data_IF_593856514586
#
_entry.id   IF_593856514586
#
_cell.length_a   1.000
_cell.length_b   1.000
_cell.length_c   1.000
_cell.angle_alpha   90.00
_cell.angle_beta   90.00
_cell.angle_gamma   90.00
#
_symmetry.space_group_name_H-M   'P 1'
#
loop_
_entity.id
_entity.type
_entity.pdbx_description
1 polymer ?
#
# COMPACT_ATOMS: atom_id res chain seq x y z
N UNK A 1 -8.73 -11.77 -15.39
CA UNK A 1 -9.22 -11.73 -14.46
C UNK A 1 -10.63 -12.06 -14.04
N UNK A 2 -11.11 -13.16 -13.26
CA UNK A 2 -12.24 -14.06 -13.66
C UNK A 2 -13.62 -13.32 -12.57
N UNK A 3 -13.25 -12.09 -11.92
CA UNK A 3 -14.42 -10.95 -11.43
C UNK A 3 -14.41 -10.21 -12.01
N UNK A 4 -13.93 -9.75 -13.17
CA UNK A 4 -14.31 -8.54 -14.25
C UNK A 4 -14.18 -8.98 -15.56
N UNK A 5 -14.46 -10.25 -15.83
CA UNK A 5 -14.38 -10.87 -16.86
C UNK A 5 -16.26 -10.35 -17.69
N UNK A 6 -16.26 -10.32 -18.77
CA UNK A 6 -17.36 -9.52 -19.19
C UNK A 6 -18.24 -8.49 -18.61
N UNK A 7 -17.56 -6.91 -17.51
CA UNK A 7 -18.00 -6.45 -16.89
C UNK A 7 -17.28 -4.59 -17.93
N UNK A 8 -18.18 -3.78 -18.34
CA UNK A 8 -18.02 -2.71 -18.75
C UNK A 8 -18.36 -1.95 -17.89
N UNK A 9 -17.61 -0.49 -18.49
CA UNK A 9 -17.68 0.54 -18.14
C UNK A 9 -18.89 1.25 -18.78
N UNK A 10 -20.10 2.15 -18.41
CA UNK A 10 -21.20 2.42 -19.18
C UNK A 10 -21.61 1.78 -20.06
N UNK A 11 -21.44 0.40 -19.88
CA UNK A 11 -22.42 -0.76 -21.41
C UNK A 11 -21.04 -0.71 -22.15
N UNK A 12 -19.99 0.49 -22.68
CA UNK A 12 -19.28 0.75 -23.98
C UNK A 12 -18.00 0.11 -23.74
N UNK A 13 -17.21 0.55 -22.42
CA UNK A 13 -15.99 0.15 -22.65
C UNK A 13 -15.47 -1.33 -22.09
N UNK A 14 -14.95 -1.95 -22.65
CA UNK A 14 -14.15 -3.55 -21.68
C UNK A 14 -13.47 -2.90 -20.99
N UNK A 15 -13.31 -3.72 -19.70
CA UNK A 15 -12.07 -3.87 -18.73
C UNK A 15 -11.04 -4.80 -19.05
N UNK A 16 -10.20 -3.99 -19.56
CA UNK A 16 -8.69 -5.12 -19.27
C UNK A 16 -7.94 -5.23 -18.06
N UNK A 17 -7.99 -6.20 -17.74
CA UNK A 17 -7.31 -6.60 -16.42
C UNK A 17 -6.05 -6.72 -16.43
N UNK A 18 -4.55 -6.12 -16.24
CA UNK A 18 -3.52 -6.82 -16.27
C UNK A 18 -2.91 -6.79 -13.88
N UNK A 19 -2.81 -7.98 -13.89
CA UNK A 19 -1.95 -8.26 -12.43
C UNK A 19 -0.43 -8.76 -12.94
N UNK A 20 0.26 -8.32 -11.31
CA UNK A 20 1.46 -8.53 -11.33
C UNK A 20 1.85 -8.10 -10.13
N UNK A 21 3.04 -8.44 -9.01
CA UNK A 21 3.27 -8.40 -7.59
C UNK A 21 3.56 -6.67 -8.27
N UNK A 22 4.21 -5.98 -6.85
CA UNK A 22 4.96 -4.90 -7.01
C UNK A 22 6.77 -4.94 -7.86
N UNK A 23 7.30 -5.85 -7.00
CA UNK A 23 8.50 -6.37 -7.34
C UNK A 23 8.62 -6.82 -8.82
N UNK A 24 7.22 -7.07 -9.83
CA UNK A 24 7.46 -7.30 -11.52
C UNK A 24 7.49 -5.92 -11.92
N UNK A 25 6.99 -5.22 -11.19
CA UNK A 25 6.43 -3.51 -11.76
C UNK A 25 7.74 -2.90 -11.97
N UNK A 26 7.74 -2.33 -12.64
CA UNK A 26 8.64 -0.99 -13.00
C UNK A 26 7.78 -0.07 -13.64
N UNK A 27 8.43 1.26 -14.05
CA UNK A 27 7.16 2.19 -14.50
C UNK A 27 8.67 3.29 -14.53
N UNK A 28 8.18 4.08 -15.71
CA UNK A 28 8.48 6.08 -15.90
C UNK A 28 6.54 6.35 -15.99
N UNK A 29 6.94 7.91 -15.57
CA UNK A 29 6.09 8.89 -15.37
C UNK A 29 6.54 10.15 -15.89
N UNK A 30 5.52 10.46 -16.81
CA UNK A 30 5.68 11.90 -17.49
C UNK A 30 4.45 12.48 -17.31
N UNK A 31 4.92 14.44 -16.51
CA UNK A 31 3.82 14.83 -16.12
C UNK A 31 2.60 15.58 -17.49
N UNK A 32 2.88 14.79 -18.81
CA UNK A 32 1.55 15.22 -19.72
C UNK A 32 1.68 14.33 -20.11
N UNK A 33 2.37 13.03 -20.53
CA UNK A 33 2.19 11.47 -20.87
C UNK A 33 1.14 10.65 -20.03
N UNK A 34 1.32 10.84 -18.80
CA UNK A 34 1.39 9.97 -17.83
C UNK A 34 2.07 9.05 -17.35
N UNK A 35 1.69 7.79 -16.52
CA UNK A 35 2.71 6.51 -16.27
C UNK A 35 2.51 5.76 -17.34
N UNK A 36 3.66 5.47 -17.45
CA UNK A 36 3.26 3.54 -18.50
C UNK A 36 4.33 2.90 -17.49
N UNK A 37 3.68 1.73 -16.90
CA UNK A 37 4.55 0.36 -16.65
C UNK A 37 4.53 -0.75 -17.65
N UNK A 38 5.80 -1.11 -17.11
CA UNK A 38 6.09 -2.33 -17.96
C UNK A 38 6.15 -3.75 -16.46
N UNK A 39 5.62 -4.56 -17.08
CA UNK A 39 5.65 -5.66 -15.99
C UNK A 39 6.33 -6.58 -16.62
N UNK A 40 7.49 -7.35 -15.52
CA UNK A 40 8.43 -8.69 -16.20
C UNK A 40 7.75 -9.60 -15.36
N UNK A 41 7.62 -11.08 -16.00
CA UNK A 41 7.45 -11.98 -15.42
C UNK A 41 8.38 -12.95 -15.46
N UNK A 42 8.68 -13.55 -14.58
CA UNK A 42 9.85 -14.86 -14.83
C UNK A 42 9.05 -15.89 -15.17
N UNK A 43 9.02 -16.74 -16.42
CA UNK A 43 8.30 -18.09 -16.73
C UNK A 43 9.35 -19.35 -16.10
N UNK A 44 8.38 -20.34 -15.55
CA UNK A 44 8.97 -21.86 -15.00
C UNK A 44 9.60 -22.27 -16.51
N UNK A 45 11.19 -22.28 -16.77
CA UNK A 45 11.67 -22.15 -17.52
C UNK A 45 13.01 -21.36 -17.53
N UNK A 46 13.07 -19.92 -16.76
CA UNK A 46 14.32 -19.23 -17.25
C UNK A 46 14.03 -18.05 -18.40
N UNK A 47 13.11 -18.23 -18.98
CA UNK A 47 12.79 -16.81 -19.74
C UNK A 47 12.02 -15.88 -19.11
N UNK A 48 12.25 -14.64 -19.85
CA UNK A 48 11.46 -13.26 -19.02
C UNK A 48 10.85 -12.74 -20.05
N UNK A 49 9.89 -12.57 -20.16
CA UNK A 49 8.33 -12.12 -21.00
C UNK A 49 8.36 -10.61 -20.14
N UNK A 50 7.95 -9.67 -20.84
CA UNK A 50 8.16 -8.44 -20.31
C UNK A 50 6.79 -7.42 -21.45
N UNK A 51 5.93 -6.85 -20.89
CA UNK A 51 4.85 -6.09 -21.53
C UNK A 51 4.92 -4.77 -20.62
N UNK A 52 4.42 -3.55 -21.64
CA UNK A 52 4.30 -2.09 -20.84
C UNK A 52 2.95 -1.89 -21.66
N UNK A 53 2.36 -0.90 -21.00
CA UNK A 53 0.25 -0.44 -20.85
C UNK A 53 0.90 0.79 -20.13
N UNK A 54 -0.28 1.25 -20.42
CA UNK A 54 -0.47 2.74 -19.48
C UNK A 54 -2.13 2.72 -18.26
N UNK A 55 -2.02 2.61 -17.30
CA UNK A 55 -3.09 2.24 -16.86
C UNK A 55 -3.49 3.57 -16.21
N UNK A 56 -4.92 3.68 -16.93
CA UNK A 56 -6.05 4.21 -16.31
C UNK A 56 -6.60 4.04 -15.17
N UNK A 57 -6.71 3.32 -14.57
CA UNK A 57 -7.25 2.90 -12.78
C UNK A 57 -6.29 1.88 -11.68
N UNK A 58 -5.98 2.16 -10.45
CA UNK A 58 -5.09 1.13 -9.96
C UNK A 58 -5.86 0.28 -8.70
N UNK A 59 -5.68 -0.68 -8.47
CA UNK A 59 -6.31 -1.81 -7.41
C UNK A 59 -5.29 -2.16 -6.74
N UNK A 60 -4.61 -1.63 -5.62
CA UNK A 60 -3.66 -1.58 -4.63
C UNK A 60 -4.15 -3.43 -3.84
N UNK A 61 -3.79 -4.62 -3.58
CA UNK A 61 -4.25 -5.32 -3.06
C UNK A 61 -2.61 -6.14 -2.04
N UNK A 62 -1.71 -5.52 -2.52
CA UNK A 62 -0.53 -5.86 -1.93
C UNK A 62 0.02 -4.92 -1.30
N UNK A 63 0.32 -5.45 0.51
CA UNK A 63 2.01 -4.41 1.14
C UNK A 63 2.35 -3.33 0.45
N UNK A 64 2.32 -2.07 -0.06
CA UNK A 64 3.17 -1.20 -0.15
C UNK A 64 4.83 -1.55 0.37
N UNK A 65 4.94 -1.70 1.57
CA UNK A 65 5.85 -1.62 2.09
C UNK A 65 6.17 -2.59 3.38
N UNK A 66 7.05 -3.85 3.69
CA UNK A 66 7.55 -4.33 4.70
C UNK A 66 8.64 -4.14 5.27
N UNK A 67 9.31 -5.40 5.65
CA UNK A 67 10.87 -5.56 6.81
C UNK A 67 12.09 -5.64 5.29
N UNK A 68 11.53 -6.30 4.11
CA UNK A 68 12.69 -6.62 2.90
C UNK A 68 12.17 -5.61 2.04
N UNK A 69 10.75 -5.38 1.35
CA UNK A 69 10.72 -4.66 0.11
C UNK A 69 9.74 -3.17 0.66
N UNK A 70 10.63 -2.57 -0.51
CA UNK A 70 9.81 -1.28 -0.07
C UNK A 70 9.69 -0.80 -1.46
N UNK A 71 8.10 -0.25 -1.52
CA UNK A 71 7.82 -0.20 -3.02
C UNK A 71 6.81 1.44 -3.03
N UNK A 72 7.43 2.09 -2.31
CA UNK A 72 6.83 3.92 -2.02
C UNK A 72 7.21 4.07 -3.69
N UNK A 73 8.51 4.48 -4.06
CA UNK A 73 8.83 4.89 -5.30
C UNK A 73 7.90 4.61 -6.28
N UNK A 74 7.41 3.26 -6.75
CA UNK A 74 6.17 2.94 -7.05
C UNK A 74 5.01 3.40 -7.54
N UNK A 75 4.47 3.78 -6.14
CA UNK A 75 3.46 4.54 -5.92
C UNK A 75 3.49 5.93 -6.35
N UNK A 76 4.71 6.18 -5.64
CA UNK A 76 5.29 7.67 -6.56
C UNK A 76 5.03 8.05 -7.62
N UNK A 77 5.92 7.33 -8.14
CA UNK A 77 5.77 7.34 -10.09
C UNK A 77 4.29 7.28 -10.25
N UNK A 78 3.40 6.26 -10.16
CA UNK A 78 1.68 6.20 -10.40
C UNK A 78 1.11 7.37 -10.17
N UNK A 79 1.60 8.20 -8.85
CA UNK A 79 0.90 9.22 -7.93
C UNK A 79 1.02 10.39 -8.72
N UNK A 80 2.44 10.44 -9.60
CA UNK A 80 3.43 11.55 -10.38
C UNK A 80 2.56 11.59 -11.77
N UNK A 81 1.91 10.14 -12.54
CA UNK A 81 1.70 10.52 -13.68
C UNK A 81 -0.14 10.38 -13.53
N UNK A 82 -0.62 11.02 -12.33
CA UNK A 82 -2.09 11.12 -12.01
C UNK A 82 -2.74 9.40 -12.09
N UNK A 83 -2.35 8.56 -12.08
CA UNK A 83 -2.90 7.18 -12.28
C UNK A 83 -4.16 7.22 -11.19
N UNK A 84 -5.45 7.23 -11.09
CA UNK A 84 -6.58 6.74 -10.40
C UNK A 84 -6.45 5.52 -8.84
N UNK A 85 -7.01 5.32 -7.84
CA UNK A 85 -6.76 4.34 -7.37
C UNK A 85 -7.86 4.44 -5.93
N UNK A 86 -7.81 3.11 -5.56
CA UNK A 86 -8.47 2.42 -4.96
C UNK A 86 -7.90 1.33 -4.06
N UNK A 87 -7.41 1.61 -2.53
CA UNK A 87 -7.59 2.98 -2.13
C UNK A 87 -6.62 4.09 -2.57
N UNK A 88 -6.73 5.25 -2.19
CA UNK A 88 -6.42 6.42 -3.01
C UNK A 88 -4.77 5.79 -2.76
N UNK A 89 -3.90 6.72 -3.55
CA UNK A 89 -2.09 6.62 -3.56
C UNK A 89 -2.00 7.04 -2.15
N UNK A 90 -2.67 8.71 -2.25
CA UNK A 90 -2.39 9.33 -1.08
C UNK A 90 -2.27 8.41 0.72
N UNK A 91 -3.70 7.97 0.43
CA UNK A 91 -3.87 7.06 1.37
C UNK A 91 -2.86 6.13 2.21
N UNK A 92 -2.96 5.17 0.37
CA UNK A 92 -1.94 3.91 0.74
C UNK A 92 -0.37 4.67 1.01
N UNK A 93 0.21 5.69 0.65
CA UNK A 93 1.46 6.23 0.86
C UNK A 93 1.89 6.11 2.30
N UNK A 94 0.34 7.31 2.87
CA UNK A 94 0.50 7.25 4.52
C UNK A 94 0.50 6.26 5.05
N UNK A 95 -0.20 5.01 4.64
CA UNK A 95 -0.45 3.87 5.33
C UNK A 95 0.74 3.04 5.78
N UNK A 96 1.89 3.13 5.27
CA UNK A 96 3.00 2.38 5.68
C UNK A 96 3.94 2.65 6.89
N UNK A 97 3.45 3.16 7.70
CA UNK A 97 3.65 3.51 8.62
C UNK A 97 2.62 3.45 9.97
N UNK A 98 2.77 2.22 10.49
CA UNK A 98 1.92 2.15 11.70
C UNK A 98 1.30 2.65 12.69
N UNK A 99 2.59 3.70 13.51
CA UNK A 99 2.26 4.80 14.38
C UNK A 99 1.71 5.80 13.63
N UNK A 100 1.92 5.98 12.77
CA UNK A 100 1.44 7.17 11.73
C UNK A 100 -0.39 7.10 11.54
N UNK A 101 -0.34 6.09 11.21
CA UNK A 101 -2.15 5.66 11.41
C UNK A 101 -2.84 5.61 12.32
N UNK A 102 -1.72 5.01 13.76
CA UNK A 102 -2.39 5.20 15.35
C UNK A 102 -2.75 6.33 15.77
N UNK A 103 -1.91 7.46 15.49
CA UNK A 103 -1.73 8.80 15.73
C UNK A 103 -3.05 9.57 14.98
N UNK A 104 -3.71 9.13 13.41
CA UNK A 104 -4.87 9.23 13.53
C UNK A 104 -6.28 9.00 14.09
N UNK A 105 -6.28 7.52 14.62
CA UNK A 105 -6.82 6.84 15.70
C UNK A 105 -7.43 7.29 17.14
N UNK A 106 -5.88 7.89 17.66
CA UNK A 106 -5.63 9.13 18.99
C UNK A 106 -6.60 10.22 18.55
N UNK A 107 -6.19 10.71 17.28
CA UNK A 107 -7.41 12.05 16.99
C UNK A 107 -8.68 11.59 16.97
N UNK A 108 -9.21 10.47 16.59
CA UNK A 108 -10.53 9.98 16.61
C UNK A 108 -11.36 9.99 17.86
N UNK A 109 -10.41 9.39 18.78
CA UNK A 109 -10.54 8.79 20.28
C UNK A 109 -10.41 10.33 21.17
N UNK A 110 -9.95 11.43 20.79
CA UNK A 110 -9.75 12.71 21.48
C UNK A 110 -10.82 13.57 21.13
N UNK A 111 -11.73 13.14 19.58
CA UNK A 111 -13.06 14.01 19.67
C UNK A 111 -14.00 13.36 19.95
N UNK A 112 -14.03 11.93 19.88
CA UNK A 112 -15.03 10.96 20.25
C UNK A 112 -15.31 10.82 22.04
N UNK A 113 -14.53 10.77 22.44
CA UNK A 113 -14.18 10.18 24.07
C UNK A 113 -13.90 8.90 23.96
N UNK A 114 -13.36 8.12 24.54
CA UNK A 114 -13.01 6.82 25.55
C UNK A 114 -14.30 5.57 25.43
N UNK A 115 -15.43 6.27 25.86
CA UNK A 115 -16.16 5.41 26.08
C UNK A 115 -16.63 5.07 24.54
N UNK A 116 -17.03 5.98 23.29
CA UNK A 116 -17.37 5.93 22.15
C UNK A 116 -16.62 5.23 21.05
N UNK A 117 -15.07 5.17 21.71
CA UNK A 117 -14.04 4.82 20.77
C UNK A 117 -13.50 4.36 21.90
N UNK A 118 -13.25 3.42 22.19
CA UNK A 118 -12.13 2.37 23.15
C UNK A 118 -10.58 2.09 22.10
N UNK A 119 -10.00 2.89 22.15
CA UNK A 119 -8.55 2.46 21.71
C UNK A 119 -7.68 2.22 22.61
N UNK A 120 -6.96 1.04 22.75
CA UNK A 120 -5.92 0.61 23.32
C UNK A 120 -4.87 1.64 23.85
N UNK A 121 -4.12 1.83 24.90
CA UNK A 121 -3.21 2.34 25.56
C UNK A 121 -1.77 2.05 24.47
N UNK A 122 -1.34 2.84 24.14
CA UNK A 122 -0.11 2.15 23.14
C UNK A 122 1.34 3.45 23.79
N UNK A 123 2.62 3.20 23.58
CA UNK A 123 3.45 4.04 24.08
C UNK A 123 4.22 3.90 22.40
N UNK A 124 4.76 4.84 21.98
CA UNK A 124 5.92 4.68 20.82
C UNK A 124 6.87 5.42 21.27
N UNK A 125 7.71 4.56 21.25
CA UNK A 125 9.43 4.81 21.06
C UNK A 125 9.78 5.15 19.95
N UNK A 126 10.73 6.60 19.38
CA UNK A 126 11.26 6.50 18.36
C UNK A 126 12.45 6.17 17.90
N UNK A 127 13.08 5.08 19.21
CA UNK A 127 14.55 4.57 19.17
C UNK A 127 14.44 3.66 20.67
N UNK A 128 15.23 2.81 20.55
CA UNK A 128 15.53 2.02 21.56
C UNK A 128 15.72 3.04 23.11
N UNK A 129 16.53 3.74 22.76
CA UNK A 129 16.94 4.45 23.71
C UNK A 129 15.88 5.11 25.07
N UNK A 130 15.02 5.14 24.98
CA UNK A 130 13.79 6.01 25.70
C UNK A 130 12.88 4.60 26.16
N UNK A 131 12.95 3.45 25.38
CA UNK A 131 12.97 2.39 26.33
C UNK A 131 13.07 1.84 27.97
N UNK A 132 13.41 2.92 28.59
CA UNK A 132 14.38 2.75 30.07
C UNK A 132 13.30 1.97 31.00
N UNK A 133 11.44 2.13 31.08
CA UNK A 133 11.06 0.84 31.97
C UNK A 133 9.32 1.01 31.70
N UNK A 134 8.87 -0.16 31.99
CA UNK A 134 7.06 0.02 31.37
C UNK A 134 6.72 -0.18 32.92
N UNK A 135 5.97 0.48 33.84
CA UNK A 135 5.33 -0.11 34.96
C UNK A 135 4.14 -1.29 34.59
N UNK A 136 3.90 -1.55 33.06
CA UNK A 136 3.07 -2.72 33.00
C UNK A 136 3.61 -4.50 33.47
N UNK A 137 3.11 -5.02 33.84
CA UNK A 137 3.41 -6.45 34.21
C UNK A 137 3.49 -7.67 32.95
N UNK A 138 2.70 -6.95 31.91
CA UNK A 138 3.09 -7.58 30.13
C UNK A 138 2.76 -6.88 29.37
N UNK A 139 3.83 -6.85 28.32
CA UNK A 139 3.87 -5.84 27.02
C UNK A 139 3.99 -6.70 25.82
N UNK A 140 3.56 -6.02 24.93
CA UNK A 140 3.21 -6.43 23.52
C UNK A 140 3.89 -5.51 22.62
N UNK A 141 5.09 -5.78 22.32
CA UNK A 141 6.33 -5.03 21.70
C UNK A 141 5.85 -5.37 20.13
N UNK A 142 5.91 -4.42 19.74
CA UNK A 142 5.56 -4.59 17.78
C UNK A 142 6.65 -4.11 17.49
N UNK A 143 7.10 -4.95 16.46
CA UNK A 143 8.71 -4.67 15.36
C UNK A 143 7.95 -3.76 14.56
N UNK A 144 7.82 -2.75 14.15
CA UNK A 144 7.70 -2.20 12.74
C UNK A 144 7.51 -3.21 11.59
N UNK A 145 6.67 -2.56 10.15
CA UNK A 145 6.56 -3.57 8.99
C UNK A 145 6.51 -4.53 8.92
N UNK A 146 6.52 -5.71 9.93
CA UNK A 146 6.32 -7.11 9.91
C UNK A 146 4.73 -7.16 9.78
N UNK A 147 4.02 -7.89 8.40
CA UNK A 147 2.95 -8.22 8.03
C UNK A 147 2.81 -9.44 7.94
N UNK A 148 1.46 -10.33 8.60
CA UNK A 148 1.32 -11.67 8.48
C UNK A 148 0.89 -12.35 6.63
N UNK A 149 1.53 -13.37 6.22
CA UNK A 149 1.54 -13.71 4.63
C UNK A 149 0.34 -14.85 5.16
N UNK A 150 -0.98 -14.56 4.67
CA UNK A 150 -1.59 -15.87 5.05
C UNK A 150 -1.50 -16.27 3.80
#
# INVERSE_FOLDING_TARGET
SKYFRGKRLQGDFEIRVEQAEFREVNLYSNSEAGTTCTVTIHERGGSKSSRSFRPDFLLVRQHVKDVYDDHRDILLGLKYGGVPSINSIHSLYNFTDRPWVFSQLIGIQRRLGKENFPLIEQTFFPNYKEMVSSEAKSLLIRSQYKHNYA
#
